data_IF_230719374873
#
_entry.id   IF_230719374873
#
_cell.length_a   1.000
_cell.length_b   1.000
_cell.length_c   1.000
_cell.angle_alpha   90.00
_cell.angle_beta   90.00
_cell.angle_gamma   90.00
#
_symmetry.space_group_name_H-M   'P 1'
#
loop_
_entity.id
_entity.type
_entity.pdbx_description
1 polymer ?
#
# COMPACT_ATOMS: atom_id res chain seq x y z
N UNK A 1 12.33 -0.88 -3.40
CA UNK A 1 11.91 -2.67 -4.07
C UNK A 1 12.67 -3.76 -3.84
N UNK A 2 12.19 -4.53 -2.79
CA UNK A 2 12.61 -5.79 -2.12
C UNK A 2 12.88 -6.73 -3.38
N UNK A 3 14.39 -7.66 -2.81
CA UNK A 3 14.16 -8.96 -3.91
C UNK A 3 13.32 -9.71 -3.83
N UNK A 4 13.03 -10.03 -5.29
CA UNK A 4 12.05 -11.36 -5.34
C UNK A 4 12.51 -12.60 -6.40
N UNK A 5 11.84 -13.72 -5.97
CA UNK A 5 12.20 -14.64 -6.54
C UNK A 5 13.97 -14.57 -7.26
N UNK A 6 14.30 -14.50 -6.08
CA UNK A 6 15.78 -14.55 -6.09
C UNK A 6 16.77 -13.32 -6.60
N UNK A 7 15.42 -12.38 -7.71
CA UNK A 7 16.39 -11.17 -7.98
C UNK A 7 15.78 -9.67 -7.99
N UNK A 8 16.70 -8.97 -7.78
CA UNK A 8 16.71 -7.73 -7.46
C UNK A 8 15.81 -7.16 -8.64
N UNK A 9 14.86 -5.92 -7.92
CA UNK A 9 14.29 -4.91 -9.50
C UNK A 9 14.97 -4.75 -10.26
N UNK A 10 13.95 -5.02 -11.65
CA UNK A 10 14.49 -4.90 -12.87
C UNK A 10 14.24 -2.92 -12.92
N UNK A 11 15.48 -2.88 -14.62
CA UNK A 11 15.67 -1.37 -14.72
C UNK A 11 14.02 -0.72 -14.88
N UNK A 12 13.06 -1.52 -15.67
CA UNK A 12 11.72 -0.72 -15.56
C UNK A 12 11.08 -0.96 -14.54
N UNK A 13 11.49 -1.21 -13.37
CA UNK A 13 10.70 -1.30 -12.19
C UNK A 13 10.69 0.02 -11.37
N UNK A 14 12.55 0.55 -11.48
CA UNK A 14 12.66 1.61 -11.23
C UNK A 14 12.05 2.91 -12.20
N UNK A 15 12.02 2.59 -13.26
CA UNK A 15 10.85 3.77 -13.93
C UNK A 15 9.74 4.26 -13.65
N UNK A 16 9.09 2.88 -13.62
CA UNK A 16 7.86 2.86 -12.94
C UNK A 16 7.49 3.85 -11.63
N UNK A 17 8.80 3.12 -10.36
CA UNK A 17 8.73 4.63 -9.24
C UNK A 17 9.04 5.78 -9.81
N UNK A 18 9.94 6.19 -10.80
CA UNK A 18 9.84 7.76 -11.26
C UNK A 18 8.78 7.82 -11.66
N UNK A 19 7.70 7.73 -12.45
CA UNK A 19 6.54 8.15 -12.69
C UNK A 19 5.70 7.71 -11.54
N UNK A 20 5.38 6.97 -10.89
CA UNK A 20 4.65 6.44 -9.96
C UNK A 20 4.77 8.04 -8.83
N UNK A 21 6.04 8.59 -8.28
CA UNK A 21 6.42 9.60 -7.95
C UNK A 21 6.06 10.91 -8.12
N UNK A 22 6.09 11.03 -9.42
CA UNK A 22 5.73 12.53 -10.36
C UNK A 22 3.96 12.25 -9.85
N UNK A 23 3.06 11.10 -10.30
CA UNK A 23 1.71 10.79 -10.19
C UNK A 23 1.78 11.56 -8.46
N UNK A 24 2.43 11.28 -7.88
CA UNK A 24 2.06 11.27 -6.54
C UNK A 24 1.89 12.82 -6.06
N UNK A 25 3.45 13.40 -6.46
CA UNK A 25 3.45 15.04 -6.13
C UNK A 25 2.15 15.66 -6.84
N UNK A 26 1.98 15.82 -8.08
CA UNK A 26 1.03 16.13 -8.96
C UNK A 26 -0.34 16.03 -8.06
N UNK A 27 -0.74 14.84 -7.67
CA UNK A 27 -1.80 14.62 -6.52
C UNK A 27 -1.58 15.46 -5.36
N UNK A 28 -0.51 15.18 -4.52
CA UNK A 28 -0.37 15.62 -2.84
C UNK A 28 -0.27 17.50 -3.77
N UNK A 29 -0.20 18.29 -4.82
CA UNK A 29 -0.28 19.35 -4.50
C UNK A 29 -1.73 20.21 -4.98
N UNK A 30 -2.96 19.44 -5.03
CA UNK A 30 -3.76 19.54 -4.88
C UNK A 30 -4.92 19.26 -3.71
N UNK A 31 -4.08 18.51 -2.64
CA UNK A 31 -4.34 18.20 -1.39
C UNK A 31 -4.59 18.64 -0.29
N UNK A 32 -5.41 19.22 0.80
CA UNK A 32 -5.19 19.48 1.89
C UNK A 32 -4.79 18.93 3.01
N UNK A 33 -5.25 17.56 3.01
CA UNK A 33 -4.87 16.57 3.76
C UNK A 33 -4.18 15.26 3.45
N UNK A 34 -3.06 14.67 3.73
CA UNK A 34 -2.63 13.38 3.95
C UNK A 34 -3.16 12.46 4.67
N UNK A 35 -2.99 11.52 4.80
CA UNK A 35 -3.07 10.37 5.45
C UNK A 35 -1.75 9.28 5.68
N UNK A 36 -1.13 8.68 6.85
CA UNK A 36 -0.74 7.69 6.83
C UNK A 36 -0.91 6.51 7.80
N UNK A 37 -1.61 5.60 7.15
CA UNK A 37 -1.93 4.17 7.52
C UNK A 37 -1.49 3.26 8.63
N UNK A 38 -0.31 3.69 8.03
CA UNK A 38 1.13 3.07 8.85
C UNK A 38 3.18 3.33 8.08
N UNK A 39 3.82 2.82 8.95
CA UNK A 39 5.36 3.22 8.73
C UNK A 39 5.77 2.37 8.03
N UNK A 40 5.19 1.88 6.70
CA UNK A 40 6.01 1.06 5.85
C UNK A 40 6.28 1.22 5.30
N UNK A 41 7.60 1.41 4.10
CA UNK A 41 7.97 2.16 2.74
C UNK A 41 7.31 2.81 1.59
N UNK A 42 6.70 1.51 1.37
CA UNK A 42 5.72 1.79 0.38
C UNK A 42 4.16 2.21 0.54
N UNK A 43 4.36 2.56 2.43
CA UNK A 43 2.93 3.53 2.64
C UNK A 43 2.89 4.92 3.18
N UNK A 44 4.46 5.29 2.67
CA UNK A 44 4.18 6.89 2.88
C UNK A 44 5.67 7.18 2.32
N UNK A 45 6.23 8.47 2.59
CA UNK A 45 7.49 9.08 1.67
C UNK A 45 8.32 9.70 2.60
N UNK A 46 9.61 8.75 3.23
CA UNK A 46 10.27 9.20 3.81
C UNK A 46 11.17 10.06 3.47
N UNK A 47 11.73 11.27 4.00
CA UNK A 47 12.86 11.96 4.38
C UNK A 47 14.10 12.31 4.31
N UNK A 48 14.21 11.08 3.76
CA UNK A 48 16.06 11.08 3.38
C UNK A 48 16.31 10.28 2.39
N UNK A 49 17.57 10.52 1.52
CA UNK A 49 17.78 9.47 0.43
C UNK A 49 17.87 8.13 0.28
N UNK A 50 17.10 7.78 -0.52
CA UNK A 50 16.92 6.28 -0.99
C UNK A 50 16.53 6.15 -2.90
N UNK A 51 17.93 5.88 -3.30
CA UNK A 51 17.41 5.78 -4.76
C UNK A 51 17.18 4.17 -4.99
N UNK A 52 16.79 3.14 -3.95
CA UNK A 52 17.21 1.53 -3.91
C UNK A 52 15.39 1.62 -4.18
N UNK A 53 14.77 1.86 -3.24
CA UNK A 53 13.37 1.53 -2.96
C UNK A 53 12.90 2.59 -2.85
N UNK A 54 12.25 3.92 -2.55
CA UNK A 54 11.53 4.92 -2.61
C UNK A 54 12.14 6.13 -3.76
N UNK A 55 13.31 6.01 -4.51
CA UNK A 55 13.13 6.78 -5.24
C UNK A 55 13.04 8.66 -4.51
N UNK A 56 14.07 8.68 -3.26
CA UNK A 56 13.62 9.64 -2.59
C UNK A 56 14.85 10.48 -2.79
N UNK A 57 15.36 12.31 -3.15
CA UNK A 57 15.53 12.85 -2.64
C UNK A 57 15.88 13.94 -1.62
N UNK A 58 16.77 12.91 -1.17
CA UNK A 58 16.37 13.79 1.14
C UNK A 58 14.91 14.43 1.15
N UNK A 59 14.98 15.51 1.33
CA UNK A 59 13.82 16.48 2.08
C UNK A 59 12.89 16.98 1.27
N UNK A 60 13.55 17.40 -0.45
CA UNK A 60 12.61 17.78 -1.77
C UNK A 60 11.83 16.52 -1.87
N UNK A 61 11.83 15.85 -1.90
CA UNK A 61 10.19 14.81 -2.21
C UNK A 61 9.30 14.82 -1.02
N UNK A 62 9.64 14.20 0.34
CA UNK A 62 8.91 14.47 1.31
C UNK A 62 7.97 15.80 1.83
N UNK A 63 9.19 17.41 1.23
CA UNK A 63 8.49 18.32 0.76
C UNK A 63 7.38 18.24 0.18
N UNK A 64 7.36 17.99 -1.26
CA UNK A 64 6.41 18.43 -1.95
C UNK A 64 5.40 17.60 -1.74
N UNK A 65 4.81 16.18 -0.87
CA UNK A 65 4.03 15.46 -0.25
C UNK A 65 3.15 16.41 0.83
N UNK A 66 4.19 17.22 1.87
CA UNK A 66 3.85 17.14 2.88
C UNK A 66 3.30 18.73 3.42
N UNK A 67 4.38 19.31 2.60
CA UNK A 67 4.02 20.93 3.42
C UNK A 67 3.30 21.80 2.89
N UNK A 68 2.49 22.74 4.07
CA UNK A 68 1.54 23.34 4.27
C UNK A 68 0.27 22.50 4.53
N UNK A 69 0.26 20.72 4.53
CA UNK A 69 -0.89 19.91 4.63
C UNK A 69 -1.29 19.45 6.57
N UNK A 70 -2.47 19.28 6.36
CA UNK A 70 -2.90 18.49 7.26
C UNK A 70 -2.35 16.73 7.02
N UNK A 71 -1.66 16.47 8.04
CA UNK A 71 -0.83 15.00 8.14
C UNK A 71 -1.43 14.26 9.09
N UNK A 72 -2.48 13.32 8.76
CA UNK A 72 -2.86 12.67 9.29
C UNK A 72 -2.47 11.29 9.93
N UNK A 73 -1.75 10.80 10.74
CA UNK A 73 -0.58 9.75 11.02
C UNK A 73 -1.49 8.67 11.74
N UNK A 74 -0.90 7.68 11.94
CA UNK A 74 -0.77 6.20 12.56
C UNK A 74 0.24 6.95 14.35
N UNK A 75 -0.75 6.45 15.04
CA UNK A 75 0.26 6.47 16.77
C UNK A 75 1.79 5.62 16.20
N UNK A 76 2.44 6.87 16.55
CA UNK A 76 3.97 6.08 16.14
C UNK A 76 4.63 4.94 17.86
N UNK A 77 3.80 5.68 18.74
CA UNK A 77 3.88 4.62 20.17
C UNK A 77 3.41 3.61 20.70
N UNK A 78 1.55 3.53 20.33
CA UNK A 78 0.75 2.50 20.51
C UNK A 78 0.79 1.89 19.53
N UNK A 79 0.35 0.61 19.31
CA UNK A 79 -0.14 -0.75 18.86
C UNK A 79 0.92 -0.51 17.44
N UNK A 80 2.07 -0.55 17.67
CA UNK A 80 3.10 -0.42 16.24
C UNK A 80 4.16 -1.62 16.78
N UNK A 81 4.76 -2.25 15.87
CA UNK A 81 6.13 -2.78 16.11
C UNK A 81 7.16 -2.05 16.49
N UNK A 82 8.20 -2.67 16.89
CA UNK A 82 9.42 -1.55 16.85
C UNK A 82 10.10 -1.17 15.61
N UNK A 83 9.93 -2.04 14.31
CA UNK A 83 10.76 -1.62 12.99
C UNK A 83 9.63 -0.22 12.49
N UNK A 84 8.72 -0.30 12.46
CA UNK A 84 7.66 0.90 12.22
C UNK A 84 7.99 1.74 13.37
N UNK A 85 7.69 2.06 15.07
CA UNK A 85 8.02 2.60 15.81
C UNK A 85 9.09 3.54 16.13
N UNK A 86 10.12 2.88 14.98
CA UNK A 86 11.53 3.33 14.69
C UNK A 86 10.88 4.31 13.53
N UNK A 87 10.44 3.91 12.58
CA UNK A 87 10.19 4.92 11.10
C UNK A 87 9.53 5.87 11.51
N UNK A 88 7.71 5.56 12.19
CA UNK A 88 7.01 6.72 13.04
C UNK A 88 7.92 7.85 13.35
N UNK A 89 8.81 7.58 14.23
CA UNK A 89 9.88 8.54 14.92
C UNK A 89 10.61 9.54 13.60
N UNK A 90 11.51 8.55 13.13
CA UNK A 90 12.23 9.22 12.55
C UNK A 90 11.23 10.09 11.52
N UNK A 91 9.80 9.85 10.54
CA UNK A 91 8.87 10.25 10.35
C UNK A 91 8.48 11.55 10.57
N UNK A 92 8.10 11.91 12.06
CA UNK A 92 7.86 13.11 12.53
C UNK A 92 9.16 13.98 12.68
N UNK A 93 10.27 13.16 12.83
CA UNK A 93 11.47 14.39 13.39
C UNK A 93 12.04 15.22 11.69
N UNK A 94 11.78 14.54 10.32
CA UNK A 94 12.01 14.89 9.08
C UNK A 94 10.71 15.30 8.33
N UNK A 95 10.07 14.27 7.51
CA UNK A 95 8.79 14.51 6.90
C UNK A 95 7.90 15.11 7.16
N UNK A 96 7.60 14.77 8.93
CA UNK A 96 5.94 15.37 9.07
C UNK A 96 6.50 17.25 9.79
N UNK A 97 7.84 17.38 9.90
CA UNK A 97 8.27 18.92 9.86
C UNK A 97 7.55 19.93 9.12
N UNK A 98 7.43 18.91 7.73
CA UNK A 98 7.29 20.29 6.78
C UNK A 98 5.52 20.51 6.75
N UNK A 99 4.67 19.25 7.63
CA UNK A 99 3.28 19.57 7.30
C UNK A 99 2.54 20.85 8.38
N UNK A 100 2.04 21.35 7.45
CA UNK A 100 1.38 22.39 8.69
C UNK A 100 0.77 22.12 10.35
N UNK A 101 -0.04 20.53 10.02
CA UNK A 101 -0.26 20.48 11.19
C UNK A 101 -0.13 18.65 11.21
N UNK A 102 0.83 17.92 12.42
CA UNK A 102 0.63 16.70 12.45
C UNK A 102 -0.30 16.53 13.63
N UNK A 103 -1.65 14.97 13.22
CA UNK A 103 -2.22 14.66 14.29
C UNK A 103 -2.28 13.25 14.25
N UNK A 104 -2.12 12.92 15.43
CA UNK A 104 -2.79 11.38 15.60
C UNK A 104 -4.01 10.88 15.26
N UNK A 105 -4.16 9.71 14.51
CA UNK A 105 -5.68 9.72 13.93
C UNK A 105 -6.20 8.30 14.72
N UNK A 106 -5.14 7.57 15.26
CA UNK A 106 -6.16 6.37 15.49
C UNK A 106 -7.61 6.78 16.07
N UNK A 107 -8.67 5.64 15.74
CA UNK A 107 -10.34 5.92 16.32
C UNK A 107 -10.89 7.53 16.33
N UNK A 108 -10.37 8.11 15.67
CA UNK A 108 -10.75 9.43 15.42
C UNK A 108 -11.02 9.84 14.00
N UNK A 109 -12.25 10.81 14.27
CA UNK A 109 -12.58 11.79 13.08
C UNK A 109 -12.46 12.39 12.90
N UNK A 110 -12.21 13.34 11.41
CA UNK A 110 -11.91 14.59 11.44
C UNK A 110 -12.67 14.97 9.91
N UNK A 111 -13.52 16.55 10.07
CA UNK A 111 -14.27 16.99 9.43
C UNK A 111 -13.84 18.35 8.84
N UNK A 112 -13.76 18.20 7.46
CA UNK A 112 -12.93 19.18 6.50
C UNK A 112 -14.11 19.61 5.48
N UNK A 113 -14.77 20.87 6.51
CA UNK A 113 -16.27 21.00 5.49
C UNK A 113 -17.04 20.34 4.92
N UNK A 114 -17.39 19.71 4.26
CA UNK A 114 -18.54 18.42 3.93
C UNK A 114 -17.94 17.05 3.88
N UNK A 115 -16.76 16.95 4.04
CA UNK A 115 -15.79 15.54 3.80
C UNK A 115 -15.49 15.39 5.36
N UNK A 116 -16.16 13.76 5.97
CA UNK A 116 -15.60 13.01 6.94
C UNK A 116 -14.57 12.23 6.71
N UNK A 117 -13.39 12.36 7.30
CA UNK A 117 -12.51 11.49 7.36
C UNK A 117 -12.39 10.45 9.10
N UNK A 118 -13.01 9.02 8.94
CA UNK A 118 -13.11 8.34 9.89
C UNK A 118 -11.95 7.66 10.26
N UNK A 119 -11.19 7.21 11.23
CA UNK A 119 -10.02 6.36 11.13
C UNK A 119 -10.38 5.13 12.29
N UNK A 120 -9.88 3.80 11.48
CA UNK A 120 -10.29 2.66 12.70
C UNK A 120 -9.33 2.83 13.79
N UNK A 121 -9.84 2.33 14.98
CA UNK A 121 -8.72 1.99 16.10
C UNK A 121 -8.03 0.76 15.16
N UNK A 122 -6.59 0.61 15.84
CA UNK A 122 -5.55 -0.21 14.82
C UNK A 122 -5.50 -1.64 14.86
N UNK A 123 -5.90 -2.24 13.36
CA UNK A 123 -5.97 -3.56 13.13
C UNK A 123 -5.21 -4.19 12.43
N UNK A 124 -5.04 -5.63 12.80
CA UNK A 124 -3.56 -5.97 12.53
C UNK A 124 -3.25 -6.02 11.24
N UNK A 125 -2.03 -5.85 10.58
CA UNK A 125 -1.40 -5.83 9.83
C UNK A 125 -1.54 -7.26 8.97
N UNK A 126 -2.43 -8.01 8.24
CA UNK A 126 -2.54 -9.58 8.12
C UNK A 126 -3.83 -9.93 9.51
N UNK A 127 -2.83 -11.15 9.79
CA UNK A 127 -3.62 -12.03 11.38
C UNK A 127 -3.20 -11.55 12.44
N UNK A 128 -4.08 -11.39 13.37
CA UNK A 128 -4.11 -11.05 14.91
C UNK A 128 -3.09 -11.28 15.41
N UNK A 129 -2.40 -11.87 15.04
CA UNK A 129 -0.72 -11.96 15.83
C UNK A 129 0.52 -11.50 14.85
N UNK A 130 0.15 -10.39 14.11
CA UNK A 130 0.88 -10.12 12.80
C UNK A 130 2.28 -9.23 13.59
N UNK A 131 3.66 -9.90 13.46
CA UNK A 131 4.76 -9.50 13.50
C UNK A 131 4.94 -8.22 12.43
N UNK A 132 4.27 -8.14 11.91
CA UNK A 132 4.37 -6.93 10.67
C UNK A 132 3.52 -5.68 11.43
N UNK A 133 2.69 -5.87 12.24
CA UNK A 133 2.28 -4.77 13.26
C UNK A 133 1.05 -4.44 12.87
N UNK A 134 0.44 -3.15 13.04
CA UNK A 134 -0.95 -2.36 12.49
C UNK A 134 -0.65 -1.42 11.81
N UNK A 135 -2.13 -1.44 11.40
CA UNK A 135 -2.35 -0.49 9.90
C UNK A 135 -3.73 0.30 10.47
N UNK A 136 -3.67 1.52 10.48
CA UNK A 136 -5.30 2.43 9.58
C UNK A 136 -5.93 2.12 8.67
N UNK A 137 -7.54 1.72 8.83
CA UNK A 137 -8.36 1.86 7.85
C UNK A 137 -9.22 3.10 8.04
N UNK A 138 -9.18 3.99 6.75
CA UNK A 138 -9.83 5.44 6.72
C UNK A 138 -10.91 5.42 5.79
N UNK A 139 -12.19 5.77 6.37
CA UNK A 139 -13.12 6.00 5.71
C UNK A 139 -13.36 7.01 5.40
N UNK A 140 -13.61 7.61 4.33
CA UNK A 140 -14.14 8.82 3.53
C UNK A 140 -15.70 9.06 3.10
N UNK A 141 -16.25 10.54 3.72
CA UNK A 141 -17.66 10.10 3.68
C UNK A 141 -17.66 11.71 3.15
N UNK A 142 -18.63 11.93 1.80
CA UNK A 142 -18.88 13.06 1.44
C UNK A 142 -19.94 12.91 0.70
N UNK A 143 -21.00 13.51 1.26
CA UNK A 143 -22.94 13.40 0.93
C UNK A 143 -23.24 11.98 0.35
N UNK A 144 -23.10 11.39 1.75
CA UNK A 144 -23.57 10.04 1.99
C UNK A 144 -22.99 8.72 1.12
N UNK A 145 -22.05 9.20 0.07
CA UNK A 145 -21.02 8.02 -0.27
C UNK A 145 -20.00 7.86 0.35
N UNK A 146 -19.45 6.75 0.96
CA UNK A 146 -18.31 6.34 1.55
C UNK A 146 -17.39 5.50 0.43
N UNK A 147 -16.17 5.70 0.45
CA UNK A 147 -15.02 5.19 0.35
C UNK A 147 -14.30 4.45 1.49
N UNK A 148 -13.82 3.50 1.66
CA UNK A 148 -12.96 2.79 2.91
C UNK A 148 -11.55 2.29 2.34
N UNK A 149 -10.58 2.96 2.64
CA UNK A 149 -9.34 2.52 2.04
C UNK A 149 -8.44 1.32 3.64
N UNK A 150 -8.51 -0.06 2.69
CA UNK A 150 -8.14 -0.34 4.20
C UNK A 150 -6.80 -1.30 3.87
N UNK A 151 -5.34 -0.65 4.16
CA UNK A 151 -4.08 -0.90 3.13
C UNK A 151 -3.78 -2.25 4.08
N UNK A 152 -2.78 -2.98 3.72
CA UNK A 152 -2.36 -4.12 3.83
C UNK A 152 -3.02 -5.24 5.19
N UNK A 153 -4.28 -4.80 5.23
CA UNK A 153 -4.75 -5.85 6.25
C UNK A 153 -4.72 -7.38 5.47
N UNK A 154 -4.33 -7.58 4.34
CA UNK A 154 -4.18 -9.10 3.61
C UNK A 154 -5.43 -9.87 3.39
N UNK A 155 -6.19 -8.78 3.08
CA UNK A 155 -7.57 -9.65 2.68
C UNK A 155 -8.76 -9.19 2.74
N UNK A 156 -9.32 -9.45 4.05
CA UNK A 156 -8.59 -9.32 5.54
C UNK A 156 -8.40 -10.43 6.00
N UNK A 157 -6.95 -11.04 6.17
CA UNK A 157 -6.73 -11.97 7.15
C UNK A 157 -7.96 -12.25 8.37
N UNK A 158 -8.06 -11.27 9.46
CA UNK A 158 -8.51 -10.91 10.48
C UNK A 158 -10.16 -10.79 10.50
N UNK A 159 -10.62 -11.48 10.68
CA UNK A 159 -12.50 -12.05 10.70
C UNK A 159 -12.64 -10.35 11.49
N UNK A 160 -12.34 -10.09 12.49
CA UNK A 160 -12.30 -8.53 13.30
C UNK A 160 -12.55 -7.76 12.61
N UNK A 161 -11.13 -7.57 11.54
CA UNK A 161 -11.12 -6.29 10.35
C UNK A 161 -12.43 -6.55 9.44
N UNK A 162 -12.26 -7.61 9.02
CA UNK A 162 -13.23 -8.12 7.92
C UNK A 162 -15.05 -7.48 8.51
N UNK A 163 -14.93 -7.17 9.78
CA UNK A 163 -16.40 -7.00 10.70
C UNK A 163 -16.33 -5.66 10.58
N UNK A 164 -15.39 -5.06 10.82
CA UNK A 164 -15.10 -3.35 10.95
C UNK A 164 -15.72 -3.09 9.67
N UNK A 165 -14.68 -3.10 8.27
CA UNK A 165 -14.78 -2.73 6.99
C UNK A 165 -16.41 -2.87 6.89
N UNK A 166 -16.97 -4.34 6.68
CA UNK A 166 -18.70 -4.30 6.60
C UNK A 166 -19.32 -3.64 7.66
N UNK A 167 -19.30 -3.12 8.93
CA UNK A 167 -20.21 -2.48 9.13
C UNK A 167 -20.17 -0.97 8.99
N UNK A 168 -19.07 -0.12 8.36
CA UNK A 168 -18.54 0.72 8.07
C UNK A 168 -19.80 0.71 6.69
N UNK A 169 -20.51 0.03 5.84
CA UNK A 169 -21.37 -0.10 4.65
C UNK A 169 -20.57 0.98 3.67
N UNK A 170 -19.27 0.84 3.19
CA UNK A 170 -19.03 1.56 1.99
C UNK A 170 -19.64 0.70 0.67
N UNK A 171 -19.54 2.11 -0.16
CA UNK A 171 -19.39 2.07 -1.99
C UNK A 171 -18.72 1.40 -2.27
N UNK A 172 -17.58 1.92 -1.71
CA UNK A 172 -16.34 1.41 -2.72
C UNK A 172 -15.19 1.11 -1.19
N UNK A 173 -14.72 0.08 -1.36
CA UNK A 173 -13.64 -0.25 -0.62
C UNK A 173 -12.36 -0.44 -1.32
N UNK A 174 -11.14 -0.03 -0.98
CA UNK A 174 -9.59 -0.08 -1.58
C UNK A 174 -9.11 -1.13 -0.53
N UNK A 175 -8.52 -2.51 -1.22
CA UNK A 175 -8.51 -3.33 0.23
C UNK A 175 -6.93 -4.14 -0.52
N UNK A 176 -5.70 -4.35 0.30
CA UNK A 176 -4.36 -5.23 0.30
C UNK A 176 -5.14 -6.51 0.38
N UNK A 177 -4.83 -7.15 -0.75
CA UNK A 177 -5.47 -8.39 -1.37
C UNK A 177 -4.52 -9.54 0.03
N UNK A 178 -4.92 -10.78 -0.15
CA UNK A 178 -3.82 -12.12 0.56
C UNK A 178 -2.62 -12.07 -0.29
N UNK A 179 -1.16 -11.86 0.32
CA UNK A 179 -0.10 -12.27 -0.35
C UNK A 179 0.16 -13.91 -0.58
N UNK A 180 -0.67 -14.07 -1.94
CA UNK A 180 -0.52 -15.51 -2.62
C UNK A 180 0.79 -15.64 -2.88
N UNK A 181 1.42 -15.07 -3.19
CA UNK A 181 3.12 -15.27 -3.64
C UNK A 181 4.30 -15.44 -2.39
N UNK A 182 3.44 -15.25 -0.93
CA UNK A 182 4.21 -15.48 0.27
C UNK A 182 3.70 -16.89 0.77
N UNK A 183 2.46 -17.70 0.61
CA UNK A 183 1.58 -18.68 1.03
C UNK A 183 2.27 -19.99 1.21
N UNK A 184 2.65 -20.42 1.90
CA UNK A 184 3.17 -21.84 2.29
C UNK A 184 4.82 -21.29 2.58
N UNK A 185 5.39 -19.99 2.72
CA UNK A 185 6.72 -19.93 2.59
C UNK A 185 6.94 -18.68 4.27
N UNK A 186 5.58 -17.50 3.86
CA UNK A 186 6.23 -16.72 4.66
C UNK A 186 4.57 -16.12 5.56
N UNK A 187 3.22 -16.60 4.77
CA UNK A 187 2.01 -16.93 5.03
C UNK A 187 1.84 -18.38 5.14
N UNK A 188 1.19 -18.37 6.50
CA UNK A 188 0.73 -19.65 6.68
C UNK A 188 -0.64 -20.30 5.37
N UNK A 189 -0.81 -21.25 5.01
CA UNK A 189 -1.89 -21.84 5.07
C UNK A 189 -3.07 -21.76 4.58
N UNK A 190 -3.34 -22.06 6.17
CA UNK A 190 -4.91 -21.55 7.03
C UNK A 190 -5.03 -20.02 6.73
N UNK A 191 -4.24 -19.22 7.29
CA UNK A 191 -4.27 -17.55 6.96
C UNK A 191 -4.43 -17.09 5.67
N UNK A 192 -3.65 -17.78 4.92
CA UNK A 192 -4.27 -17.19 3.27
C UNK A 192 -5.89 -17.64 2.84
N UNK A 193 -6.22 -19.16 3.49
CA UNK A 193 -7.62 -19.49 2.70
C UNK A 193 -8.81 -18.49 3.71
N UNK A 194 -7.89 -17.98 4.78
CA UNK A 194 -8.56 -17.73 5.44
C UNK A 194 -9.00 -15.71 4.81
N UNK A 195 -7.98 -15.74 4.65
CA UNK A 195 -7.64 -14.42 3.89
C UNK A 195 -8.85 -14.20 2.54
N UNK A 196 -8.25 -15.33 1.75
CA UNK A 196 -9.53 -15.12 0.39
C UNK A 196 -10.72 -15.99 1.09
N UNK A 197 -10.92 -16.49 1.98
CA UNK A 197 -12.20 -16.77 2.47
C UNK A 197 -13.59 -15.62 2.52
N UNK A 198 -12.87 -14.69 3.30
CA UNK A 198 -12.86 -13.21 3.86
C UNK A 198 -12.75 -12.18 2.74
N UNK A 199 -12.20 -12.56 1.86
CA UNK A 199 -11.85 -11.36 0.59
C UNK A 199 -13.69 -11.53 0.06
N UNK A 200 -13.95 -13.00 -0.33
CA UNK A 200 -14.87 -13.40 -0.77
C UNK A 200 -16.41 -12.92 -0.07
N UNK A 201 -16.20 -13.29 0.86
CA UNK A 201 -17.63 -12.25 1.67
C UNK A 201 -17.09 -10.86 1.85
N UNK A 202 -16.11 -10.43 1.86
CA UNK A 202 -16.05 -8.85 1.42
C UNK A 202 -16.45 -8.06 0.28
N UNK A 203 -16.54 -9.13 -1.23
CA UNK A 203 -17.04 -8.54 -2.28
C UNK A 203 -18.72 -8.99 -2.45
N UNK A 204 -19.38 -9.50 -1.74
CA UNK A 204 -20.61 -10.27 -1.19
C UNK A 204 -21.05 -8.77 -0.76
N UNK A 205 -20.38 -8.32 0.36
CA UNK A 205 -21.08 -7.12 1.29
C UNK A 205 -20.95 -5.52 0.63
N UNK A 206 -19.94 -5.39 -0.53
CA UNK A 206 -19.12 -3.84 -0.99
C UNK A 206 -19.36 -4.03 -2.50
N UNK A 207 -19.98 -3.20 -3.09
CA UNK A 207 -20.90 -2.62 -4.29
C UNK A 207 -19.85 -2.97 -5.27
N UNK A 208 -18.31 -2.30 -4.79
CA UNK A 208 -16.80 -1.76 -5.64
C UNK A 208 -16.04 -2.23 -4.34
N UNK A 209 -14.91 -3.17 -5.14
CA UNK A 209 -13.99 -3.57 -4.78
C UNK A 209 -12.35 -3.37 -5.19
N UNK A 210 -11.80 -2.76 -5.38
CA UNK A 210 -10.37 -2.49 -5.84
C UNK A 210 -9.40 -3.11 -4.81
N UNK A 211 -8.67 -3.97 -5.79
CA UNK A 211 -7.93 -4.96 -4.76
C UNK A 211 -6.44 -3.96 -5.44
N UNK A 212 -5.26 -4.57 -4.52
CA UNK A 212 -4.12 -3.41 -4.29
C UNK A 212 -3.03 -4.59 -4.04
N UNK A 213 -1.87 -4.18 -4.09
CA UNK A 213 -0.34 -4.37 -4.85
C UNK A 213 -0.42 -5.85 -3.99
N UNK A 214 -0.98 -6.73 -2.76
CA UNK A 214 -0.41 -7.80 -2.24
C UNK A 214 -0.31 -8.87 -3.28
N UNK A 215 -1.75 -9.37 -3.64
CA UNK A 215 -2.16 -10.10 -4.10
C UNK A 215 -1.79 -10.14 -5.81
N UNK A 216 -1.65 -8.85 -6.37
CA UNK A 216 -0.81 -8.44 -7.58
C UNK A 216 0.23 -8.72 -8.16
N UNK A 217 0.80 -9.05 -7.18
CA UNK A 217 2.31 -9.40 -7.30
C UNK A 217 2.40 -10.76 -7.64
N UNK A 218 1.23 -11.45 -8.07
CA UNK A 218 1.58 -13.04 -8.34
C UNK A 218 0.73 -12.86 -9.89
N UNK A 219 1.55 -13.55 -10.34
CA UNK A 219 1.15 -13.47 -11.94
C UNK A 219 0.21 -14.16 -12.33
N UNK A 220 -0.36 -15.37 -11.46
CA UNK A 220 -1.76 -16.19 -11.38
C UNK A 220 -3.15 -15.58 -10.51
N UNK A 221 -2.79 -14.52 -10.25
CA UNK A 221 -3.75 -13.62 -9.25
C UNK A 221 -5.48 -14.07 -9.70
N UNK A 222 -5.29 -13.61 -10.58
CA UNK A 222 -6.77 -13.59 -11.65
C UNK A 222 -7.51 -15.11 -11.24
N UNK A 223 -6.70 -16.20 -11.06
CA UNK A 223 -6.80 -17.61 -10.96
C UNK A 223 -7.43 -17.62 -10.03
N UNK A 224 -6.23 -17.54 -8.98
CA UNK A 224 -6.23 -17.58 -7.95
C UNK A 224 -7.98 -16.62 -6.96
N UNK A 225 -8.16 -15.92 -7.50
CA UNK A 225 -9.59 -15.38 -7.50
C UNK A 225 -10.56 -15.34 -8.23
N UNK A 226 -10.76 -16.42 -8.88
CA UNK A 226 -11.55 -17.11 -9.74
C UNK A 226 -12.89 -16.64 -9.15
N UNK A 227 -13.08 -17.39 -7.52
CA UNK A 227 -13.85 -17.21 -6.86
C UNK A 227 -14.76 -16.09 -6.64
N UNK A 228 -13.66 -14.77 -6.19
CA UNK A 228 -14.18 -13.75 -5.89
C UNK A 228 -14.89 -13.03 -6.85
N UNK A 229 -13.95 -13.37 -8.08
CA UNK A 229 -14.62 -12.25 -9.29
C UNK A 229 -16.37 -13.11 -9.55
N UNK A 230 -16.44 -14.66 -9.17
CA UNK A 230 -17.89 -15.38 -9.51
C UNK A 230 -18.81 -14.66 -8.58
N UNK A 231 -18.78 -14.50 -7.11
CA UNK A 231 -19.30 -14.49 -5.85
C UNK A 231 -19.42 -12.73 -6.50
N UNK A 232 -18.97 -12.32 -6.73
CA UNK A 232 -19.08 -10.47 -6.92
C UNK A 232 -20.18 -10.55 -8.36
N UNK A 233 -19.87 -10.95 -9.21
CA UNK A 233 -20.36 -10.95 -10.45
C UNK A 233 -21.76 -11.31 -10.24
N UNK A 234 -21.94 -12.71 -9.83
CA UNK A 234 -23.99 -12.92 -9.29
C UNK A 234 -24.26 -11.99 -8.52
N UNK A 235 -23.99 -10.80 -8.01
CA UNK A 235 -24.97 -9.96 -7.38
C UNK A 235 -24.86 -8.56 -7.72
N UNK A 236 -23.90 -8.56 -9.06
CA UNK A 236 -23.61 -7.36 -9.64
C UNK A 236 -22.78 -6.98 -9.23
N UNK A 237 -21.80 -7.13 -8.26
CA UNK A 237 -20.55 -6.17 -7.83
C UNK A 237 -19.36 -6.39 -8.72
N UNK A 238 -18.79 -5.25 -8.24
CA UNK A 238 -17.50 -4.94 -9.38
C UNK A 238 -15.90 -5.15 -8.30
N UNK A 239 -15.29 -6.24 -8.68
CA UNK A 239 -13.86 -5.99 -8.34
C UNK A 239 -12.65 -5.64 -9.56
N UNK A 240 -12.15 -4.53 -9.21
CA UNK A 240 -11.15 -4.40 -10.07
C UNK A 240 -9.70 -3.87 -9.35
N UNK A 241 -8.91 -4.07 -10.37
CA UNK A 241 -7.61 -3.34 -9.87
C UNK A 241 -7.35 -1.87 -9.78
N UNK A 242 -6.11 -1.15 -8.96
CA UNK A 242 -6.67 0.00 -8.91
C UNK A 242 -6.23 0.98 -10.21
N UNK A 243 -5.62 0.54 -11.73
CA UNK A 243 -5.50 0.53 -12.97
C UNK A 243 -7.03 0.76 -13.50
N UNK A 244 -7.40 -0.69 -13.73
CA UNK A 244 -8.88 -0.61 -14.23
C UNK A 244 -10.13 0.49 -13.01
N UNK A 245 -10.11 0.70 -12.47
CA UNK A 245 -10.55 1.29 -11.28
C UNK A 245 -10.63 2.88 -12.71
N UNK A 246 -9.28 2.93 -12.93
CA UNK A 246 -8.97 4.75 -13.80
C UNK A 246 -9.11 4.49 -14.52
N UNK A 247 -9.62 3.31 -15.76
CA UNK A 247 -9.54 2.98 -16.98
C UNK A 247 -8.25 2.88 -17.63
N UNK A 248 -7.42 2.64 -17.39
CA UNK A 248 -6.11 2.06 -17.44
C UNK A 248 -5.78 0.60 -17.44
N UNK A 249 -4.72 0.28 -18.26
CA UNK A 249 -4.06 -1.36 -18.21
C UNK A 249 -3.60 -1.38 -17.38
N UNK A 250 -3.77 -2.80 -17.24
CA UNK A 250 -2.69 -3.55 -15.88
C UNK A 250 -0.90 -3.29 -15.74
N UNK A 251 -0.21 -3.34 -15.59
CA UNK A 251 1.21 -3.48 -15.61
C UNK A 251 2.30 -4.13 -14.36
N UNK A 252 2.27 -5.20 -14.69
CA UNK A 252 2.37 -5.88 -12.65
C UNK A 252 4.12 -6.52 -12.93
N UNK A 253 4.85 -5.23 -12.94
CA UNK A 253 6.00 -5.30 -13.52
C UNK A 253 6.80 -6.14 -12.42
N UNK A 254 6.66 -6.47 -11.28
CA UNK A 254 6.81 -6.91 -9.87
C UNK A 254 6.58 -8.56 -9.76
N UNK A 255 5.32 -8.92 -10.69
CA UNK A 255 5.01 -10.00 -10.71
C UNK A 255 5.42 -10.71 -11.97
N UNK A 256 5.90 -10.40 -12.64
CA UNK A 256 6.47 -10.84 -14.34
C UNK A 256 8.19 -10.93 -14.31
N UNK A 257 8.18 -10.28 -12.83
CA UNK A 257 9.84 -9.61 -12.90
C UNK A 257 11.52 -11.00 -13.27
N UNK A 258 10.56 -11.93 -13.09
CA UNK A 258 11.64 -13.22 -14.36
C UNK A 258 11.47 -13.42 -15.84
N UNK A 259 10.12 -13.28 -16.00
CA UNK A 259 9.94 -12.73 -17.71
C UNK A 259 10.86 -11.14 -18.09
N UNK A 260 10.89 -10.34 -17.39
CA UNK A 260 11.27 -9.31 -17.64
C UNK A 260 12.97 -9.35 -18.01
N UNK A 261 13.48 -10.24 -16.60
CA UNK A 261 15.03 -10.51 -16.96
C UNK A 261 15.33 -11.47 -18.19
N UNK A 262 14.68 -12.02 -18.44
CA UNK A 262 14.88 -13.12 -19.64
C UNK A 262 14.81 -12.54 -20.99
N UNK A 263 13.52 -12.02 -20.83
CA UNK A 263 13.12 -11.23 -22.53
C UNK A 263 13.71 -9.94 -22.36
N UNK A 264 14.39 -9.22 -21.47
CA UNK A 264 14.91 -7.50 -21.34
C UNK A 264 15.45 -7.13 -21.00
N UNK A 265 16.87 -8.48 -20.39
CA UNK A 265 18.49 -8.23 -19.93
C UNK A 265 18.63 -6.90 -19.72
N UNK A 266 18.81 -6.12 -18.18
CA UNK A 266 19.89 -5.24 -17.74
C UNK A 266 20.91 -4.94 -18.66
N UNK A 267 21.22 -3.59 -18.89
CA UNK A 267 22.54 -3.17 -18.99
C UNK A 267 23.59 -3.89 -18.38
N UNK A 268 24.34 -3.94 -19.03
CA UNK A 268 26.14 -4.01 -18.04
C UNK A 268 26.72 -2.79 -16.56
N UNK A 269 26.00 -1.68 -17.30
CA UNK A 269 26.18 -0.66 -16.12
C UNK A 269 25.21 -1.33 -14.63
N UNK A 270 24.06 -1.27 -15.36
CA UNK A 270 23.18 -1.74 -14.42
C UNK A 270 23.55 -3.22 -13.43
N UNK A 271 24.14 -4.03 -14.40
CA UNK A 271 24.58 -5.00 -13.63
C UNK A 271 25.94 -4.80 -12.60
N UNK A 272 26.22 -4.31 -12.84
CA UNK A 272 27.55 -3.19 -12.02
C UNK A 272 27.22 -2.64 -11.05
N UNK A 273 26.10 -1.94 -11.13
CA UNK A 273 25.67 -0.77 -10.24
C UNK A 273 25.33 -1.99 -8.93
N UNK A 274 24.23 -3.41 -9.39
CA UNK A 274 23.14 -3.91 -8.37
C UNK A 274 24.60 -4.69 -7.72
N UNK A 275 25.82 -4.90 -8.09
CA UNK A 275 27.06 -5.59 -7.50
C UNK A 275 27.47 -4.63 -6.71
N UNK A 276 27.18 -3.42 -6.71
CA UNK A 276 27.54 -2.03 -4.73
C UNK A 276 26.66 -2.77 -3.74
N UNK A 277 27.43 -2.53 -2.86
CA UNK A 277 26.69 -3.01 -1.52
C UNK A 277 25.00 -1.70 -0.98
N UNK A 278 24.44 -2.77 -0.53
CA UNK A 278 22.75 -1.71 -0.55
C UNK A 278 23.20 -0.70 0.00
N UNK A 279 23.93 -0.25 1.06
CA UNK A 279 24.24 0.58 2.05
C UNK A 279 24.05 2.42 0.80
N UNK A 280 25.19 2.24 0.09
CA UNK A 280 25.86 2.91 -1.14
C UNK A 280 25.16 2.21 -2.52
N UNK A 281 24.25 1.42 -2.65
CA UNK A 281 23.05 1.95 -3.76
C UNK A 281 22.16 3.02 -3.15
N UNK A 282 21.70 2.93 -2.26
CA UNK A 282 20.65 4.25 -1.41
C UNK A 282 21.24 5.64 -2.21
N UNK A 283 22.37 5.71 -2.45
CA UNK A 283 23.13 6.92 -1.93
C UNK A 283 23.04 7.17 -3.80
N UNK A 284 22.91 6.25 -4.67
CA UNK A 284 23.82 6.44 -6.06
C UNK A 284 22.64 5.90 -6.86
N UNK A 285 21.88 6.76 -8.03
CA UNK A 285 21.04 6.44 -9.00
C UNK A 285 21.11 5.24 -9.35
N UNK A 286 19.99 4.38 -9.91
CA UNK A 286 20.60 3.63 -10.85
C UNK A 286 20.80 3.90 -12.16
N UNK A 287 21.67 3.31 -13.29
CA UNK A 287 21.40 3.53 -14.97
C UNK A 287 20.78 2.94 -15.13
N UNK A 288 19.15 3.60 -15.31
CA UNK A 288 17.87 2.95 -16.18
C UNK A 288 17.78 3.99 -17.25
#
# INVERSE_FOLDING_TARGET
CPNRFGLPPHPLEFKAIIECRRRIAEVAEKADVVTLSHYHFDHHTPSYEDWLCNWTAENETAKQIYEGKVVLIKNPKEWINFSQRRRGWVFQKTGGKHAKKLEVADGRTFTFGKTTIKFSEPVPHGPEDSALGWVLMATIEFKGEKFLFAPDVQGPISAGTLKKIVAEKPQLVMVGGPPSYLAGFRVNEEEFLSGMANLEKLVEAVPRTILEHHLLRDENWREKTSKVFEKAGKIGHKVLTAAEFLGLKNDFLEAVRRKLFAEKPPSKEFEKWMKIGVNKRKKVKPPI
#
